data_IF_215027070027
#
_entry.id   IF_215027070027
#
_cell.length_a   1.000
_cell.length_b   1.000
_cell.length_c   1.000
_cell.angle_alpha   90.00
_cell.angle_beta   90.00
_cell.angle_gamma   90.00
#
_symmetry.space_group_name_H-M   'P 1'
#
loop_
_entity.id
_entity.type
_entity.pdbx_description
1 polymer ?
#
# COMPACT_ATOMS: atom_id res chain seq x y z
N UNK A 1 43.68 -25.10 -28.09
CA UNK A 1 43.79 -25.01 -26.27
C UNK A 1 43.23 -23.58 -26.40
N UNK A 2 42.15 -23.72 -25.40
CA UNK A 2 40.76 -22.50 -25.09
C UNK A 2 39.75 -21.90 -26.24
N UNK A 3 38.76 -22.87 -26.56
CA UNK A 3 37.30 -22.52 -26.81
C UNK A 3 36.29 -23.17 -25.90
N UNK A 4 36.54 -22.63 -24.64
CA UNK A 4 35.14 -23.39 -23.66
C UNK A 4 34.29 -22.78 -23.73
N UNK A 5 33.45 -23.45 -24.08
CA UNK A 5 31.88 -22.77 -23.89
C UNK A 5 31.58 -21.60 -23.10
N UNK A 6 31.60 -20.50 -23.75
CA UNK A 6 30.48 -19.45 -23.07
C UNK A 6 29.19 -20.17 -23.49
N UNK A 7 28.45 -21.18 -22.35
CA UNK A 7 27.19 -21.54 -22.79
C UNK A 7 26.41 -19.93 -22.49
N UNK A 8 25.30 -19.74 -22.19
CA UNK A 8 24.54 -18.98 -21.94
C UNK A 8 23.95 -19.12 -20.64
N UNK A 9 24.76 -18.67 -19.33
CA UNK A 9 23.99 -18.89 -17.73
C UNK A 9 22.77 -18.46 -18.51
N UNK A 10 22.07 -19.83 -17.66
CA UNK A 10 19.92 -19.76 -18.20
C UNK A 10 20.16 -18.59 -17.23
N UNK A 11 19.18 -17.51 -18.14
CA UNK A 11 18.80 -15.90 -17.66
C UNK A 11 18.27 -16.31 -15.89
N UNK A 12 18.75 -15.79 -14.87
CA UNK A 12 18.49 -16.14 -13.59
C UNK A 12 16.68 -15.75 -13.95
N UNK A 13 16.10 -17.24 -14.24
CA UNK A 13 14.43 -16.77 -14.20
C UNK A 13 13.62 -15.99 -13.23
N UNK A 14 13.12 -14.44 -14.04
CA UNK A 14 12.79 -13.71 -13.28
C UNK A 14 11.97 -14.22 -11.99
N UNK A 15 12.57 -14.31 -10.58
CA UNK A 15 12.12 -14.51 -9.79
C UNK A 15 10.74 -14.12 -9.39
N UNK A 16 9.80 -14.53 -9.78
CA UNK A 16 8.43 -13.96 -9.08
C UNK A 16 8.15 -12.63 -8.04
N UNK A 17 7.94 -11.50 -8.17
CA UNK A 17 8.58 -10.90 -6.85
C UNK A 17 7.60 -10.86 -5.75
N UNK A 18 6.40 -12.12 -6.11
CA UNK A 18 5.66 -12.29 -5.15
C UNK A 18 6.29 -13.96 -4.87
N UNK A 19 6.87 -14.13 -4.71
CA UNK A 19 7.84 -15.41 -3.65
C UNK A 19 8.38 -15.18 -3.07
N UNK A 20 9.00 -13.66 -2.52
CA UNK A 20 8.95 -13.03 -0.88
C UNK A 20 8.09 -12.85 -0.41
N UNK A 21 6.52 -13.03 -0.51
CA UNK A 21 5.37 -12.72 0.47
C UNK A 21 5.37 -13.78 1.28
N UNK A 22 5.62 -13.47 2.90
CA UNK A 22 5.44 -14.61 3.93
C UNK A 22 3.91 -14.94 3.48
N UNK A 23 3.63 -16.76 3.33
CA UNK A 23 2.20 -17.55 3.25
C UNK A 23 1.46 -17.59 1.83
N UNK A 24 2.05 -16.24 1.08
CA UNK A 24 1.89 -16.70 -0.29
C UNK A 24 3.00 -16.44 -1.48
N UNK A 25 3.84 -16.60 -0.98
CA UNK A 25 4.97 -17.20 -1.49
C UNK A 25 4.79 -19.07 -2.08
N UNK A 26 4.51 -20.12 -1.12
CA UNK A 26 4.25 -20.74 -1.71
C UNK A 26 2.96 -21.47 -2.75
N UNK A 27 1.84 -20.45 -2.40
CA UNK A 27 0.77 -20.88 -3.24
C UNK A 27 1.42 -19.94 -4.77
N UNK A 28 2.08 -18.84 -4.77
CA UNK A 28 2.54 -18.81 -6.08
C UNK A 28 3.25 -19.40 -6.76
N UNK A 29 4.37 -20.26 -6.11
CA UNK A 29 5.39 -21.19 -6.59
C UNK A 29 4.72 -22.04 -7.02
N UNK A 30 3.63 -22.58 -6.38
CA UNK A 30 2.78 -23.37 -6.75
C UNK A 30 2.17 -23.49 -8.04
N UNK A 31 1.32 -22.22 -8.56
CA UNK A 31 0.85 -21.53 -9.66
C UNK A 31 1.67 -21.37 -10.59
N UNK A 32 2.99 -20.73 -10.16
CA UNK A 32 3.85 -21.35 -11.26
C UNK A 32 4.63 -22.15 -12.06
N UNK A 33 4.69 -23.34 -11.14
CA UNK A 33 4.90 -24.73 -11.29
C UNK A 33 4.15 -25.05 -12.02
N UNK A 34 2.76 -24.68 -12.39
CA UNK A 34 1.39 -25.44 -13.07
C UNK A 34 1.48 -24.77 -14.31
N UNK A 35 2.16 -23.30 -14.37
CA UNK A 35 1.50 -22.44 -15.57
C UNK A 35 2.53 -22.83 -16.61
N UNK A 36 4.18 -23.16 -15.73
CA UNK A 36 5.40 -23.60 -17.08
C UNK A 36 4.84 -24.27 -17.14
N UNK A 37 4.19 -25.56 -16.97
CA UNK A 37 4.01 -26.50 -17.35
C UNK A 37 2.93 -26.57 -18.47
N UNK A 38 2.50 -25.90 -18.67
CA UNK A 38 1.85 -25.42 -19.64
C UNK A 38 1.97 -24.63 -21.12
N UNK A 39 3.41 -24.14 -21.05
CA UNK A 39 4.35 -23.62 -22.59
C UNK A 39 3.79 -22.29 -22.72
N UNK A 40 2.75 -21.76 -21.93
CA UNK A 40 2.51 -20.86 -22.35
C UNK A 40 3.37 -19.09 -22.56
N UNK A 41 3.25 -18.73 -23.33
CA UNK A 41 3.21 -17.06 -23.75
C UNK A 41 4.26 -16.44 -21.94
N UNK A 42 5.17 -15.89 -21.73
CA UNK A 42 5.98 -15.58 -20.37
C UNK A 42 4.66 -14.52 -19.97
N UNK A 43 3.85 -13.22 -20.59
CA UNK A 43 3.22 -12.10 -20.75
C UNK A 43 1.60 -13.10 -20.33
N UNK A 44 1.28 -13.80 -20.70
CA UNK A 44 0.29 -14.63 -20.70
C UNK A 44 -0.04 -15.06 -18.70
N UNK A 45 1.21 -15.51 -18.54
CA UNK A 45 1.21 -16.25 -17.32
C UNK A 45 1.15 -14.71 -16.28
N UNK A 46 2.30 -13.85 -16.79
CA UNK A 46 2.23 -12.81 -15.64
C UNK A 46 0.77 -12.28 -15.38
N UNK A 47 -0.34 -12.23 -16.73
CA UNK A 47 -1.64 -11.24 -16.58
C UNK A 47 -1.97 -12.19 -16.11
N UNK A 48 -2.00 -13.59 -16.17
CA UNK A 48 -3.10 -14.12 -15.21
C UNK A 48 -2.63 -14.47 -13.87
N UNK A 49 -1.57 -14.68 -13.49
CA UNK A 49 -0.89 -13.73 -12.19
C UNK A 49 -1.44 -12.60 -11.58
N UNK A 50 -1.45 -11.66 -12.15
CA UNK A 50 -2.59 -10.60 -11.64
C UNK A 50 -3.46 -10.58 -11.62
N UNK A 51 -4.56 -11.36 -12.17
CA UNK A 51 -5.80 -11.28 -12.07
C UNK A 51 -5.88 -12.48 -10.82
N UNK A 52 -5.32 -13.42 -11.04
CA UNK A 52 -5.35 -14.24 -9.82
C UNK A 52 -5.34 -13.41 -8.09
N UNK A 53 -4.06 -12.77 -8.59
CA UNK A 53 -3.51 -11.98 -7.07
C UNK A 53 -4.45 -10.85 -7.13
N UNK A 54 -5.36 -10.23 -7.61
CA UNK A 54 -6.30 -9.51 -7.86
C UNK A 54 -7.28 -9.59 -7.19
N UNK A 55 -7.52 -10.97 -7.52
CA UNK A 55 -9.33 -11.76 -7.13
C UNK A 55 -9.21 -12.22 -5.77
N UNK A 56 -7.68 -12.31 -5.75
CA UNK A 56 -7.51 -13.37 -4.10
C UNK A 56 -7.86 -11.70 -3.55
N UNK A 57 -6.46 -10.96 -3.82
CA UNK A 57 -6.64 -9.65 -2.90
C UNK A 57 -7.96 -8.91 -2.46
N UNK A 58 -8.73 -9.01 -4.00
CA UNK A 58 -9.99 -8.36 -3.22
C UNK A 58 -10.97 -8.86 -2.76
N UNK A 59 -10.82 -10.49 -2.26
CA UNK A 59 -11.46 -11.91 -1.60
C UNK A 59 -11.37 -11.91 -0.09
N UNK A 60 -10.06 -11.68 -0.07
CA UNK A 60 -9.50 -11.80 1.27
C UNK A 60 -9.47 -10.19 1.96
N UNK A 61 -9.30 -8.77 1.28
CA UNK A 61 -10.04 -7.36 1.28
C UNK A 61 -11.15 -7.37 1.89
N UNK A 62 -12.44 -8.53 1.27
CA UNK A 62 -13.99 -7.88 1.47
C UNK A 62 -13.76 -9.09 2.45
N UNK A 63 -13.28 -10.05 2.63
CA UNK A 63 -13.31 -10.77 3.85
C UNK A 63 -13.03 -10.07 5.34
N UNK A 64 -11.78 -9.43 5.56
CA UNK A 64 -11.27 -8.33 6.59
C UNK A 64 -12.38 -7.13 6.62
N UNK A 65 -12.59 -6.24 5.50
CA UNK A 65 -13.51 -5.49 5.99
C UNK A 65 -14.53 -5.74 6.07
N UNK A 66 -15.26 -6.71 5.86
CA UNK A 66 -16.50 -7.48 6.74
C UNK A 66 -16.05 -7.86 7.86
N UNK A 67 -14.75 -8.84 8.38
CA UNK A 67 -15.08 -9.19 9.90
C UNK A 67 -14.44 -7.94 10.63
N UNK A 68 -13.26 -7.58 10.25
CA UNK A 68 -12.15 -6.67 10.97
C UNK A 68 -13.45 -5.45 11.57
N UNK A 69 -13.55 -4.65 10.39
CA UNK A 69 -14.40 -3.64 10.50
C UNK A 69 -15.44 -3.04 12.00
N UNK A 70 -16.15 -4.16 11.95
CA UNK A 70 -17.05 -4.81 13.07
C UNK A 70 -16.55 -4.48 14.24
N UNK A 71 -15.28 -4.72 14.52
CA UNK A 71 -14.26 -5.63 15.52
C UNK A 71 -13.59 -4.25 16.11
N UNK A 72 -12.90 -3.81 14.95
CA UNK A 72 -11.80 -2.71 15.24
C UNK A 72 -13.26 -1.41 15.83
N UNK A 73 -14.12 -1.25 15.17
CA UNK A 73 -15.35 -0.43 15.07
C UNK A 73 -15.48 0.28 16.82
N UNK A 74 -15.72 -1.13 17.28
CA UNK A 74 -16.45 -1.49 18.65
C UNK A 74 -15.17 -1.69 19.59
N UNK A 75 -13.92 -1.90 19.37
CA UNK A 75 -12.51 -1.69 20.04
C UNK A 75 -12.28 -0.76 20.39
N UNK A 76 -12.47 0.37 19.25
CA UNK A 76 -11.97 1.84 19.18
C UNK A 76 -13.17 2.57 19.99
N UNK A 77 -14.51 2.52 20.23
CA UNK A 77 -15.86 3.03 21.19
C UNK A 77 -14.98 3.16 22.50
N UNK A 78 -14.16 1.93 23.14
CA UNK A 78 -13.69 2.30 24.82
C UNK A 78 -12.11 3.18 24.45
N UNK A 79 -11.41 2.99 24.20
CA UNK A 79 -10.37 4.16 24.34
C UNK A 79 -10.25 5.17 23.82
N UNK A 80 -11.13 5.41 22.57
CA UNK A 80 -12.03 7.07 22.42
C UNK A 80 -12.65 7.47 23.63
N UNK A 81 -13.64 6.98 23.61
CA UNK A 81 -14.20 7.37 24.94
C UNK A 81 -13.30 7.56 26.34
N UNK A 82 -12.13 6.56 26.47
CA UNK A 82 -11.28 7.23 28.11
C UNK A 82 -10.69 8.52 27.44
N UNK A 83 -9.77 8.70 25.65
CA UNK A 83 -9.91 9.59 26.17
C UNK A 83 -10.74 11.17 25.73
N UNK A 84 -11.49 10.78 25.64
CA UNK A 84 -12.76 11.95 26.10
C UNK A 84 -12.83 12.53 27.18
N UNK A 85 -12.96 11.77 28.05
CA UNK A 85 -12.88 11.43 29.96
C UNK A 85 -12.18 11.49 30.31
N UNK A 86 -10.79 11.09 29.75
CA UNK A 86 -9.41 12.21 30.86
C UNK A 86 -9.03 13.29 29.84
N UNK A 87 -9.90 13.65 28.80
CA UNK A 87 -9.76 15.29 28.26
C UNK A 87 -10.75 16.17 28.76
N UNK A 88 -12.17 15.28 29.41
CA UNK A 88 -13.00 16.33 30.31
C UNK A 88 -12.75 16.62 32.03
N UNK A 89 -11.65 15.68 32.26
CA UNK A 89 -11.20 15.62 33.37
C UNK A 89 -9.81 16.55 33.51
N UNK A 90 -9.26 16.74 32.63
CA UNK A 90 -7.92 18.18 32.53
C UNK A 90 -8.18 19.33 32.16
N UNK A 91 -9.75 19.49 31.42
CA UNK A 91 -10.10 20.84 31.12
C UNK A 91 -11.06 20.80 32.91
N UNK A 92 -11.52 19.97 33.39
CA UNK A 92 -12.23 20.51 34.60
C UNK A 92 -11.55 20.89 36.09
N UNK A 93 -10.06 20.36 35.77
CA UNK A 93 -8.98 20.27 36.92
C UNK A 93 -8.99 22.52 37.15
N UNK A 94 -8.89 23.19 36.57
CA UNK A 94 -8.66 24.44 36.44
C UNK A 94 -10.13 24.88 37.43
N UNK A 95 -11.01 24.54 37.47
CA UNK A 95 -12.63 24.63 37.22
C UNK A 95 -12.83 24.20 38.47
N UNK A 96 -12.17 23.03 38.90
CA UNK A 96 -11.90 22.75 40.46
C UNK A 96 -11.27 23.76 41.40
N UNK A 97 -9.95 23.63 41.00
CA UNK A 97 -8.65 24.32 41.39
C UNK A 97 -9.60 25.77 41.81
N UNK A 98 -10.19 26.64 41.01
CA UNK A 98 -10.60 27.56 41.54
C UNK A 98 -11.96 27.70 42.40
N UNK A 99 -12.64 26.76 42.31
CA UNK A 99 -14.17 26.70 43.04
C UNK A 99 -13.33 25.92 44.44
N UNK A 100 -11.97 24.86 44.73
CA UNK A 100 -11.57 24.84 45.95
C UNK A 100 -11.54 26.32 46.71
N UNK A 101 -10.29 27.13 45.63
CA UNK A 101 -9.98 28.46 46.54
C UNK A 101 -10.79 28.90 46.83
N UNK A 102 -12.15 29.21 46.10
CA UNK A 102 -13.18 30.68 46.11
C UNK A 102 -13.92 29.96 47.77
N UNK A 103 -14.12 28.61 47.76
CA UNK A 103 -14.84 27.78 49.18
C UNK A 103 -13.43 28.02 50.25
N UNK A 104 -12.12 28.26 49.98
CA UNK A 104 -11.61 28.36 51.23
C UNK A 104 -11.54 29.95 52.09
N UNK A 105 -11.53 30.71 50.60
CA UNK A 105 -12.06 32.05 51.01
C UNK A 105 -13.11 32.52 51.16
N UNK A 106 -14.25 31.96 51.24
CA UNK A 106 -15.51 31.89 51.67
C UNK A 106 -15.93 32.80 50.89
N UNK A 107 -15.75 33.07 49.41
CA UNK A 107 -15.96 33.75 48.30
C UNK A 107 -16.99 33.32 47.40
N UNK A 108 -18.13 33.41 46.53
CA UNK A 108 -19.21 33.30 45.95
C UNK A 108 -18.13 32.71 44.40
N UNK A 109 -18.11 31.78 44.14
CA UNK A 109 -17.58 31.81 42.57
C UNK A 109 -18.16 32.57 41.62
N UNK A 110 -17.48 32.82 40.34
CA UNK A 110 -18.02 34.24 39.62
C UNK A 110 -18.57 33.17 38.91
N UNK A 111 -19.88 33.79 37.98
CA UNK A 111 -20.69 33.10 37.78
C UNK A 111 -20.17 33.05 36.30
N UNK A 112 -19.29 33.11 35.54
CA UNK A 112 -18.27 32.78 34.40
C UNK A 112 -17.35 31.71 34.03
N UNK A 113 -17.37 30.63 35.43
CA UNK A 113 -16.70 29.55 35.86
C UNK A 113 -17.58 28.44 35.58
N UNK A 114 -18.75 28.61 36.33
CA UNK A 114 -20.17 27.60 35.93
C UNK A 114 -20.31 27.46 34.39
N UNK A 115 -20.25 28.42 33.40
CA UNK A 115 -20.73 28.68 31.93
C UNK A 115 -19.54 28.20 31.20
N UNK A 116 -18.42 28.13 31.84
CA UNK A 116 -17.30 27.36 30.96
C UNK A 116 -17.54 25.82 31.86
N UNK A 117 -17.27 25.45 32.73
CA UNK A 117 -17.73 23.95 33.15
C UNK A 117 -18.99 23.19 32.30
N UNK A 118 -19.54 23.63 32.35
CA UNK A 118 -21.15 23.18 31.35
C UNK A 118 -20.88 23.81 29.90
N UNK A 119 -19.78 24.53 29.43
CA UNK A 119 -19.66 24.27 28.07
C UNK A 119 -18.21 23.26 27.52
N UNK A 120 -17.87 22.77 28.44
CA UNK A 120 -16.57 21.41 28.21
C UNK A 120 -17.04 20.38 28.91
N UNK A 121 -18.54 20.11 29.52
CA UNK A 121 -19.09 19.08 29.59
C UNK A 121 -20.35 18.99 28.57
N UNK A 122 -20.76 20.22 28.10
CA UNK A 122 -21.69 19.89 26.48
C UNK A 122 -20.88 19.53 25.91
N UNK A 123 -19.41 19.84 24.90
CA UNK A 123 -18.92 19.66 24.09
C UNK A 123 -17.83 18.48 23.89
N UNK A 124 -17.95 17.99 25.46
CA UNK A 124 -17.32 16.38 25.57
C UNK A 124 -18.76 15.28 25.52
N UNK A 125 -19.63 15.56 25.74
CA UNK A 125 -21.23 14.93 25.96
C UNK A 125 -21.49 15.05 24.10
N UNK A 126 -21.33 16.02 23.59
CA UNK A 126 -21.51 15.63 22.19
C UNK A 126 -21.18 15.25 20.97
N UNK A 127 -19.59 15.23 21.71
CA UNK A 127 -18.59 14.29 21.06
C UNK A 127 -18.58 12.62 21.17
N UNK A 128 -19.20 12.58 22.16
CA UNK A 128 -18.99 11.29 22.76
C UNK A 128 -20.42 10.84 21.95
N UNK A 129 -21.83 11.48 21.75
CA UNK A 129 -22.50 11.35 20.96
C UNK A 129 -22.12 11.48 19.43
N UNK A 130 -21.57 12.19 19.24
CA UNK A 130 -20.88 12.19 17.75
C UNK A 130 -20.06 10.85 17.18
N UNK A 131 -19.41 10.34 18.43
CA UNK A 131 -18.31 8.90 18.24
C UNK A 131 -19.43 7.86 17.94
N UNK A 132 -20.73 7.80 18.96
CA UNK A 132 -21.75 6.70 19.59
C UNK A 132 -22.52 6.80 17.80
N UNK A 133 -22.54 8.15 17.52
CA UNK A 133 -23.86 8.08 16.23
C UNK A 133 -22.73 8.18 14.93
N UNK A 134 -21.26 8.22 14.93
CA UNK A 134 -20.49 8.44 13.64
C UNK A 134 -19.95 6.81 13.29
N UNK A 135 -19.18 6.30 14.35
CA UNK A 135 -19.01 4.36 14.33
C UNK A 135 -19.86 3.77 13.58
N UNK A 136 -21.45 3.78 13.93
CA UNK A 136 -22.19 2.59 13.25
C UNK A 136 -22.80 3.80 12.27
N UNK A 137 -22.57 5.18 11.53
CA UNK A 137 -22.56 5.39 9.90
C UNK A 137 -21.03 4.44 9.23
N UNK A 138 -19.78 4.77 10.00
CA UNK A 138 -19.29 4.07 8.82
C UNK A 138 -19.66 2.38 8.79
N UNK A 139 -20.94 2.01 9.22
CA UNK A 139 -21.09 0.48 9.13
C UNK A 139 -22.41 0.81 7.90
N UNK A 140 -22.50 1.84 7.84
CA UNK A 140 -23.89 2.28 6.02
C UNK A 140 -22.53 2.52 5.38
N UNK A 141 -21.17 2.82 5.38
CA UNK A 141 -20.43 2.74 4.40
C UNK A 141 -20.15 0.80 4.10
N UNK A 142 -20.66 0.39 4.74
CA UNK A 142 -20.99 -1.32 4.69
C UNK A 142 -21.86 -1.52 3.48
N UNK A 143 -22.92 -0.78 3.15
CA UNK A 143 -23.54 -1.01 2.27
C UNK A 143 -22.81 -0.82 0.73
N UNK A 144 -22.03 -0.37 0.37
CA UNK A 144 -20.97 -0.52 -0.65
C UNK A 144 -19.58 -1.41 -0.79
N UNK A 145 -19.71 -2.31 -0.22
CA UNK A 145 -18.17 -3.35 -0.13
C UNK A 145 -17.28 -3.55 -1.29
N UNK A 146 -18.01 -3.39 -2.38
CA UNK A 146 -17.31 -3.67 -3.52
C UNK A 146 -16.07 -1.68 -3.83
N UNK A 147 -17.14 -1.01 -3.43
CA UNK A 147 -15.97 0.34 -3.90
C UNK A 147 -15.10 0.58 -3.36
N UNK A 148 -15.44 0.41 -1.75
CA UNK A 148 -14.33 0.65 -0.64
C UNK A 148 -13.06 -0.79 -0.90
N UNK A 149 -13.56 -1.86 -1.03
CA UNK A 149 -12.44 -2.90 -1.28
C UNK A 149 -12.04 -2.72 -2.60
N UNK A 150 -12.50 -1.67 -3.55
CA UNK A 150 -11.58 -1.63 -5.09
C UNK A 150 -10.76 -0.38 -4.87
N UNK A 151 -11.52 0.52 -3.72
CA UNK A 151 -10.16 2.00 -3.20
C UNK A 151 -8.93 1.17 -2.32
N UNK A 152 -10.08 0.58 -1.55
CA UNK A 152 -8.09 -0.29 -0.73
C UNK A 152 -7.40 -0.41 -1.66
N UNK A 153 -8.33 -1.71 -2.50
CA UNK A 153 -6.97 -2.30 -3.08
C UNK A 153 -6.54 -1.71 -3.92
N UNK A 154 -6.75 -0.71 -4.54
CA UNK A 154 -6.02 0.88 -5.59
C UNK A 154 -4.76 1.19 -4.43
N UNK A 155 -5.38 1.43 -3.46
CA UNK A 155 -4.27 2.65 -2.46
C UNK A 155 -2.89 1.23 -2.05
N UNK A 156 -3.69 0.60 -2.05
CA UNK A 156 -2.18 -0.85 -1.35
C UNK A 156 -1.55 -1.38 -2.38
N UNK A 157 -2.47 -1.64 -3.92
CA UNK A 157 -1.11 -1.46 -4.94
C UNK A 157 -0.43 -0.96 -5.41
N UNK A 158 -1.06 0.75 -5.25
CA UNK A 158 -0.47 2.27 -5.79
C UNK A 158 0.63 2.38 -4.42
N UNK A 159 0.47 1.95 -3.32
CA UNK A 159 1.38 1.75 -2.41
C UNK A 159 2.80 1.04 -2.44
N UNK A 160 2.43 -0.15 -2.38
CA UNK A 160 3.27 -1.35 -2.68
C UNK A 160 3.89 -0.93 -4.09
N UNK A 161 3.29 -0.43 -5.34
CA UNK A 161 4.05 -0.13 -6.59
C UNK A 161 5.43 0.79 -5.84
N UNK A 162 4.69 1.81 -5.33
CA UNK A 162 5.80 3.21 -4.54
C UNK A 162 7.40 2.12 -3.83
N UNK A 163 6.68 1.26 -3.53
CA UNK A 163 7.94 0.74 -2.18
C UNK A 163 8.47 -0.16 -2.22
N UNK A 164 8.06 -1.30 -3.41
CA UNK A 164 8.47 -2.56 -4.13
C UNK A 164 10.07 -1.90 -4.79
N UNK A 165 11.11 -2.07 -4.69
CA UNK A 165 12.08 -1.91 -5.66
C UNK A 165 12.79 -3.16 -6.00
N UNK A 166 12.61 -3.60 -7.34
CA UNK A 166 13.10 -5.30 -7.24
C UNK A 166 14.62 -5.37 -6.85
N UNK A 167 15.75 -6.32 -7.06
CA UNK A 167 16.43 -6.13 -6.38
C UNK A 167 18.05 -6.17 -7.39
N UNK A 168 19.02 -5.89 -6.65
CA UNK A 168 20.51 -5.62 -7.12
C UNK A 168 21.10 -4.78 -8.34
N UNK A 169 20.32 -4.22 -9.69
CA UNK A 169 20.81 -3.43 -10.55
C UNK A 169 21.12 -2.32 -10.33
N UNK A 170 20.37 -1.98 -9.39
CA UNK A 170 20.83 -0.47 -9.02
C UNK A 170 19.46 0.79 -9.65
N UNK A 171 18.81 -0.14 -10.16
CA UNK A 171 17.56 0.49 -11.26
C UNK A 171 16.26 0.24 -10.25
N UNK A 172 15.51 0.69 -9.74
CA UNK A 172 14.35 0.53 -8.87
C UNK A 172 13.38 0.33 -9.97
N UNK A 173 13.04 -0.53 -10.94
CA UNK A 173 12.10 -0.57 -11.38
C UNK A 173 10.17 -0.97 -10.70
N UNK A 174 9.87 -0.19 -10.65
CA UNK A 174 8.47 0.11 -10.13
C UNK A 174 8.00 -1.59 -10.24
N UNK A 175 7.24 -2.40 -9.92
CA UNK A 175 6.54 -3.90 -10.14
C UNK A 175 5.82 -3.46 -11.25
N UNK A 176 4.92 -2.19 -11.50
CA UNK A 176 3.97 -1.64 -12.90
C UNK A 176 4.72 -1.41 -13.99
N UNK A 177 5.95 -0.84 -13.66
CA UNK A 177 6.47 -1.12 -15.13
C UNK A 177 7.40 -2.21 -15.33
N UNK A 178 7.25 -3.00 -14.77
CA UNK A 178 7.72 -4.58 -14.90
C UNK A 178 7.02 -5.13 -16.27
N UNK A 179 5.78 -4.97 -15.78
CA UNK A 179 4.63 -5.31 -16.20
C UNK A 179 3.91 -4.55 -17.42
N UNK A 180 4.51 -3.47 -17.54
CA UNK A 180 4.09 -2.53 -18.97
C UNK A 180 4.70 -2.76 -20.00
N UNK A 181 6.45 -3.03 -19.61
CA UNK A 181 7.58 -3.71 -20.12
C UNK A 181 6.96 -4.71 -20.91
N UNK A 182 6.57 -5.82 -19.99
CA UNK A 182 6.35 -6.92 -20.98
C UNK A 182 5.28 -7.04 -21.86
N UNK A 183 4.10 -6.60 -21.51
CA UNK A 183 3.28 -6.15 -22.60
C UNK A 183 3.37 -5.53 -23.46
N UNK A 184 4.53 -4.84 -23.91
CA UNK A 184 4.39 -3.62 -24.92
C UNK A 184 5.60 -4.82 -25.97
N UNK A 185 6.60 -5.73 -25.06
CA UNK A 185 6.95 -7.67 -25.55
C UNK A 185 6.31 -7.99 -26.62
N UNK A 186 5.25 -8.23 -25.66
CA UNK A 186 3.53 -9.29 -26.06
C UNK A 186 3.31 -8.66 -27.52
N UNK A 187 2.79 -6.76 -27.13
CA UNK A 187 1.66 -5.85 -28.75
C UNK A 187 2.92 -6.14 -29.56
N UNK A 188 3.94 -6.66 -29.79
CA UNK A 188 5.05 -6.75 -30.73
C UNK A 188 5.62 -5.04 -31.49
N UNK A 189 5.58 -4.52 -30.62
CA UNK A 189 6.53 -2.75 -30.52
C UNK A 189 8.09 -3.52 -30.92
N UNK A 190 8.48 -4.01 -31.64
CA UNK A 190 9.60 -4.39 -32.19
C UNK A 190 10.42 -3.35 -32.97
N UNK A 191 9.89 -2.26 -33.20
CA UNK A 191 10.23 -0.97 -33.54
C UNK A 191 11.56 -0.40 -33.02
N UNK A 192 12.43 -0.76 -31.97
CA UNK A 192 13.58 -0.34 -31.61
C UNK A 192 14.53 -1.16 -31.93
N UNK A 193 14.80 -2.43 -31.99
CA UNK A 193 15.86 -3.35 -31.87
C UNK A 193 17.01 -3.91 -32.89
N UNK A 194 15.96 -2.88 -34.20
CA UNK A 194 17.04 -3.45 -35.88
C UNK A 194 17.40 -1.84 -35.59
N UNK A 195 17.66 -1.46 -34.98
CA UNK A 195 18.99 -0.13 -35.16
C UNK A 195 20.46 0.12 -34.83
N UNK A 196 20.31 -0.84 -34.54
CA UNK A 196 21.77 -0.95 -33.69
C UNK A 196 22.81 -0.70 -35.32
N UNK A 197 22.82 0.49 -35.41
CA UNK A 197 23.84 0.62 -36.14
C UNK A 197 25.25 0.30 -36.14
N UNK A 198 24.97 -0.87 -37.22
CA UNK A 198 26.73 -1.14 -37.25
C UNK A 198 27.53 -0.24 -37.36
N UNK A 199 28.30 0.60 -36.63
CA UNK A 199 29.21 1.85 -36.69
C UNK A 199 30.50 0.85 -36.80
N UNK A 200 30.34 -0.23 -36.85
CA UNK A 200 31.49 -1.73 -37.14
C UNK A 200 32.35 -1.26 -38.63
N UNK A 201 32.40 0.11 -39.57
CA UNK A 201 32.86 0.02 -40.73
C UNK A 201 33.97 0.88 -41.06
N UNK A 202 34.43 1.63 -39.93
CA UNK A 202 34.77 3.08 -40.41
C UNK A 202 36.12 3.76 -40.04
N UNK A 203 36.87 2.50 -39.37
CA UNK A 203 38.43 2.18 -39.10
C UNK A 203 39.51 1.64 -39.44
N UNK A 204 39.21 1.65 -40.80
CA UNK A 204 40.05 -0.27 -41.57
C UNK A 204 40.73 0.96 -42.91
N UNK A 205 40.58 2.41 -43.12
CA UNK A 205 40.88 2.86 -44.11
C UNK A 205 41.60 4.00 -44.00
N UNK A 206 42.34 4.34 -42.95
CA UNK A 206 43.37 5.32 -43.04
C UNK A 206 45.10 4.59 -42.98
N UNK A 207 45.20 3.83 -43.20
CA UNK A 207 46.81 3.02 -43.04
C UNK A 207 46.60 2.75 -44.79
N UNK A 208 47.35 3.62 -45.41
CA UNK A 208 48.28 3.55 -47.00
C UNK A 208 48.25 4.65 -48.10
N UNK A 209 48.50 5.70 -47.83
CA UNK A 209 48.66 7.05 -48.95
C UNK A 209 49.56 7.38 -48.36
N UNK A 210 51.50 7.92 -48.57
CA UNK A 210 51.97 8.87 -48.51
C UNK A 210 53.41 8.50 -48.23
N UNK A 211 54.26 7.93 -48.62
CA UNK A 211 55.53 7.80 -48.57
C UNK A 211 56.21 7.37 -49.69
N UNK A 212 56.48 7.67 -51.07
CA UNK A 212 57.62 7.30 -51.54
C UNK A 212 57.43 8.95 -52.87
#
# INVERSE_FOLDING_TARGET
MSALSDAPEPSAATASPFTELPGAGPVVAWVDGILNDFGWATAVNLTLELILLAGVGYALLRRLLAHAVPWTAQALVRPVNGVIDGLRLVCLLPDLAVARTARRTRRCPPALLYSYGNAVLDGADRLQAGVRKGLPALAVVRRRPGLLSCVALLLAFGYWNTSYCGDDTGRCESPAAQWVGATKTLLGDEDGAGRQKTDTGEEARQEGAGKD
#
